data_IF_159863099605
#
_entry.id   IF_159863099605
#
_cell.length_a   1.000
_cell.length_b   1.000
_cell.length_c   1.000
_cell.angle_alpha   90.00
_cell.angle_beta   90.00
_cell.angle_gamma   90.00
#
_symmetry.space_group_name_H-M   'P 1'
#
loop_
_entity.id
_entity.type
_entity.pdbx_description
1 polymer ?
#
# COMPACT_ATOMS: atom_id res chain seq x y z
N UNK A 1 -5.83 15.99 -18.92
CA UNK A 1 -7.43 16.53 -19.49
C UNK A 1 -8.56 15.43 -19.68
N UNK A 2 -8.25 13.94 -20.42
CA UNK A 2 -9.00 13.40 -20.26
C UNK A 2 -9.69 12.39 -18.84
N UNK A 3 -9.05 12.48 -17.72
CA UNK A 3 -9.70 12.18 -16.90
C UNK A 3 -10.93 13.32 -16.27
N UNK A 4 -10.36 14.46 -15.89
CA UNK A 4 -11.55 15.32 -15.58
C UNK A 4 -12.53 15.62 -16.56
N UNK A 5 -12.48 15.50 -17.57
CA UNK A 5 -13.82 15.55 -18.49
C UNK A 5 -14.19 13.90 -18.61
N UNK A 6 -14.15 13.07 -18.05
CA UNK A 6 -14.65 11.42 -18.17
C UNK A 6 -13.96 10.91 -19.64
N UNK A 7 -13.09 11.09 -20.16
CA UNK A 7 -12.93 10.45 -21.51
C UNK A 7 -12.25 8.92 -21.10
N UNK A 8 -11.66 9.07 -19.94
CA UNK A 8 -11.13 8.30 -19.09
C UNK A 8 -10.94 7.94 -18.12
N UNK A 9 -10.97 6.74 -17.96
CA UNK A 9 -11.60 6.06 -16.24
C UNK A 9 -10.56 5.82 -16.06
N UNK A 10 -9.86 6.72 -14.59
CA UNK A 10 -8.67 6.61 -13.55
C UNK A 10 -8.92 5.10 -13.21
N UNK A 11 -7.84 4.11 -12.99
CA UNK A 11 -7.69 3.11 -12.55
C UNK A 11 -6.37 2.79 -11.95
N UNK A 12 -5.86 4.10 -11.10
CA UNK A 12 -4.62 3.66 -10.80
C UNK A 12 -5.24 3.59 -9.15
N UNK A 13 -3.94 2.54 -8.25
CA UNK A 13 -4.05 2.55 -6.58
C UNK A 13 -3.12 3.52 -6.31
N UNK A 14 -2.82 3.93 -4.78
CA UNK A 14 -1.93 4.45 -4.30
C UNK A 14 -1.00 3.64 -3.95
N UNK A 15 0.26 3.86 -3.68
CA UNK A 15 1.29 2.65 -3.44
C UNK A 15 1.89 3.18 -2.37
N UNK A 16 1.06 4.02 -1.48
CA UNK A 16 1.78 4.65 -0.14
C UNK A 16 0.15 5.14 0.37
N UNK A 17 0.54 4.96 1.65
CA UNK A 17 -0.41 5.68 2.75
C UNK A 17 -0.20 7.14 2.76
N UNK A 18 -1.22 7.55 2.94
CA UNK A 18 -1.04 9.35 2.67
C UNK A 18 -1.15 9.53 4.40
N UNK A 19 -0.57 9.87 5.24
CA UNK A 19 -0.40 10.79 6.65
C UNK A 19 -1.87 11.66 6.50
N UNK A 20 -2.57 11.85 7.43
CA UNK A 20 -3.21 13.21 8.01
C UNK A 20 -2.43 14.21 8.39
N UNK A 21 -1.69 13.66 9.40
CA UNK A 21 -0.95 14.75 10.40
C UNK A 21 0.53 14.04 10.58
N UNK A 22 1.59 14.60 10.37
CA UNK A 22 2.67 14.35 10.34
C UNK A 22 3.43 13.01 11.74
N UNK A 23 2.78 13.39 12.86
CA UNK A 23 2.43 12.73 14.13
C UNK A 23 2.33 11.29 13.65
N UNK A 24 1.33 10.96 12.64
CA UNK A 24 0.40 9.78 12.70
C UNK A 24 1.73 9.10 11.31
N UNK A 25 3.14 9.22 11.12
CA UNK A 25 4.08 8.50 10.65
C UNK A 25 4.50 7.39 11.60
N UNK A 26 5.30 6.42 11.26
CA UNK A 26 5.90 5.46 12.14
C UNK A 26 6.87 5.76 12.07
N UNK A 27 7.52 7.07 11.28
CA UNK A 27 9.27 7.53 11.46
C UNK A 27 8.98 8.78 12.05
N UNK A 28 7.76 9.59 12.77
CA UNK A 28 7.67 10.82 13.63
C UNK A 28 8.66 11.06 14.62
N UNK A 29 8.68 9.87 15.22
CA UNK A 29 9.63 9.92 16.81
C UNK A 29 11.17 9.71 16.37
N UNK A 30 11.35 9.19 15.07
CA UNK A 30 12.83 9.17 14.45
C UNK A 30 13.35 10.12 13.35
N UNK A 31 12.61 10.54 12.98
CA UNK A 31 13.11 11.93 12.11
C UNK A 31 12.25 13.16 12.23
N UNK A 32 13.02 14.27 12.23
CA UNK A 32 13.97 14.70 11.54
C UNK A 32 15.13 14.01 13.11
N UNK A 33 15.88 13.25 12.66
CA UNK A 33 16.66 12.74 14.13
C UNK A 33 17.28 13.78 15.00
N UNK A 34 17.37 13.71 16.60
CA UNK A 34 16.97 14.58 17.46
C UNK A 34 17.80 16.04 17.28
N UNK A 35 18.82 15.86 17.15
CA UNK A 35 20.25 16.85 16.86
C UNK A 35 19.96 18.08 15.30
N UNK A 36 18.72 17.25 14.17
CA UNK A 36 18.64 18.30 13.35
C UNK A 36 18.12 19.41 13.11
N UNK A 37 19.14 20.10 13.75
CA UNK A 37 18.15 21.73 13.39
C UNK A 37 17.77 22.07 11.42
N UNK A 38 16.57 21.76 11.31
CA UNK A 38 15.86 21.29 10.24
C UNK A 38 16.20 22.62 9.36
N UNK A 39 16.36 24.11 10.26
CA UNK A 39 16.67 25.24 9.37
C UNK A 39 18.03 25.17 8.58
N UNK A 40 19.09 24.41 8.86
CA UNK A 40 20.38 23.91 8.23
C UNK A 40 19.70 23.11 7.13
N UNK A 41 19.07 22.61 7.05
CA UNK A 41 19.25 21.35 5.69
C UNK A 41 18.31 21.96 4.66
N UNK A 42 17.87 23.38 4.55
CA UNK A 42 16.91 23.54 4.02
C UNK A 42 17.43 25.09 3.40
N UNK A 43 18.56 25.46 4.12
CA UNK A 43 19.38 26.33 3.16
C UNK A 43 20.64 26.06 2.75
N UNK A 44 21.40 24.94 2.64
CA UNK A 44 22.55 24.34 2.15
C UNK A 44 22.44 24.37 0.92
N UNK A 45 23.48 25.09 -0.02
CA UNK A 45 23.94 24.27 -1.38
C UNK A 45 24.15 23.05 -1.28
N UNK A 46 23.50 22.14 -2.12
CA UNK A 46 23.84 20.90 -2.48
C UNK A 46 25.42 20.73 -2.74
N UNK A 47 25.95 21.28 -3.18
CA UNK A 47 27.72 21.54 -3.42
C UNK A 47 28.16 21.65 -2.26
N UNK A 48 27.73 22.59 -1.33
CA UNK A 48 28.31 22.88 -0.38
C UNK A 48 28.02 21.19 1.08
N UNK A 49 27.03 20.85 0.89
CA UNK A 49 27.13 19.72 1.57
C UNK A 49 27.43 18.19 0.69
N UNK A 50 28.16 18.15 -0.49
CA UNK A 50 28.76 17.23 -1.18
C UNK A 50 30.21 17.69 -0.67
N UNK A 51 30.83 18.52 -0.48
CA UNK A 51 32.33 19.09 -0.72
C UNK A 51 32.55 19.47 0.89
N UNK A 52 31.77 19.55 1.74
CA UNK A 52 32.08 19.67 3.02
C UNK A 52 33.58 18.80 3.56
N UNK A 53 34.28 19.87 4.21
CA UNK A 53 35.54 18.03 4.46
C UNK A 53 34.98 17.75 6.16
N UNK A 54 34.18 18.64 6.48
CA UNK A 54 33.64 18.17 8.23
C UNK A 54 32.10 17.50 7.85
N UNK A 55 31.82 16.73 7.49
CA UNK A 55 30.96 15.54 6.87
C UNK A 55 30.76 15.48 8.63
N UNK A 56 29.76 16.07 9.33
CA UNK A 56 28.74 15.87 10.18
C UNK A 56 27.41 14.73 9.90
N UNK A 57 27.83 13.50 9.97
CA UNK A 57 26.83 11.99 9.84
C UNK A 57 25.89 12.65 10.75
N UNK A 58 24.54 12.79 9.96
CA UNK A 58 23.48 12.47 11.02
C UNK A 58 23.05 10.96 11.62
N UNK A 59 23.19 10.46 12.16
CA UNK A 59 22.95 8.68 12.49
C UNK A 59 21.21 8.91 12.04
N UNK A 60 20.89 8.20 11.44
CA UNK A 60 19.51 7.81 11.68
C UNK A 60 18.89 6.34 11.88
N UNK A 61 17.91 6.42 12.90
CA UNK A 61 16.99 5.51 13.44
C UNK A 61 16.35 5.07 12.58
N UNK A 62 16.02 3.64 12.23
CA UNK A 62 14.77 2.90 11.59
C UNK A 62 13.78 2.11 12.50
N UNK A 63 13.67 2.96 13.82
CA UNK A 63 12.98 2.38 14.63
C UNK A 63 11.14 1.70 14.95
N UNK A 64 10.71 2.26 13.49
CA UNK A 64 9.48 1.64 12.85
C UNK A 64 9.76 0.21 12.54
N UNK A 65 10.60 -0.34 12.01
CA UNK A 65 11.09 -1.80 12.01
C UNK A 65 10.13 -2.48 10.88
N UNK A 66 9.21 -2.98 11.15
CA UNK A 66 8.53 -3.96 10.08
C UNK A 66 7.27 -3.14 9.87
N UNK A 67 6.98 -2.25 10.70
CA UNK A 67 6.11 -1.50 10.57
C UNK A 67 6.03 -0.03 9.52
N UNK A 68 5.86 -0.14 8.05
CA UNK A 68 6.20 0.71 7.38
C UNK A 68 4.88 0.63 6.42
N UNK A 69 4.28 1.86 6.04
CA UNK A 69 3.22 2.52 5.40
C UNK A 69 1.82 1.52 5.79
N UNK A 70 1.25 1.13 4.85
CA UNK A 70 -0.25 0.54 5.09
C UNK A 70 0.14 -0.65 6.50
N UNK A 71 1.32 -1.16 6.94
CA UNK A 71 1.31 -1.81 8.05
C UNK A 71 1.44 -0.99 9.65
N UNK A 72 1.93 0.01 9.23
CA UNK A 72 1.71 0.89 10.98
C UNK A 72 0.04 1.14 10.78
N UNK A 73 -0.23 1.77 9.89
CA UNK A 73 -1.53 2.12 9.68
C UNK A 73 -2.75 1.06 10.59
N UNK A 74 -2.75 0.53 9.74
CA UNK A 74 -3.58 -0.50 9.94
C UNK A 74 -3.41 -1.31 11.28
N UNK A 75 -2.43 -1.25 11.74
CA UNK A 75 -1.77 -2.35 13.07
C UNK A 75 -1.98 -1.73 14.42
N UNK A 76 -1.33 -0.14 13.44
CA UNK A 76 -1.99 0.56 15.20
C UNK A 76 -3.13 1.76 15.00
N UNK A 77 -4.02 1.19 14.14
CA UNK A 77 -5.34 1.71 13.73
C UNK A 77 -5.22 3.31 13.96
N UNK A 78 -4.30 3.65 13.38
CA UNK A 78 -4.20 4.94 12.34
C UNK A 78 -5.20 5.34 11.59
N UNK A 79 -6.04 5.83 11.34
CA UNK A 79 -6.43 6.46 9.80
C UNK A 79 -6.06 7.23 9.18
N UNK A 80 -5.49 6.96 7.94
CA UNK A 80 -4.33 7.96 6.60
C UNK A 80 -5.94 8.74 6.35
N UNK A 81 -4.73 9.95 5.93
CA UNK A 81 -6.08 10.65 4.60
C UNK A 81 -6.50 9.75 3.69
N UNK A 82 -5.62 9.33 2.85
CA UNK A 82 -6.10 7.91 1.90
C UNK A 82 -5.04 6.83 1.55
N UNK A 83 -5.74 5.81 2.53
CA UNK A 83 -5.09 4.19 2.49
C UNK A 83 -4.34 3.76 1.30
N UNK A 84 -3.40 3.34 1.89
CA UNK A 84 -2.74 2.18 0.89
C UNK A 84 -3.84 1.84 -0.02
N UNK A 85 -3.48 1.81 -1.58
CA UNK A 85 -4.43 1.32 -2.47
C UNK A 85 -5.97 1.70 -2.25
N UNK A 86 -4.96 3.15 -2.00
CA UNK A 86 -6.73 4.16 -2.55
C UNK A 86 -6.69 4.47 -4.04
N UNK A 87 -8.11 4.56 -4.85
CA UNK A 87 -8.23 4.87 -5.95
C UNK A 87 -9.47 5.25 -6.39
N UNK A 88 -9.69 6.83 -7.53
CA UNK A 88 -10.99 6.67 -8.05
C UNK A 88 -11.32 5.87 -9.16
N UNK A 89 -12.57 5.61 -9.71
CA UNK A 89 -12.86 5.38 -10.60
C UNK A 89 -14.23 6.12 -10.77
N UNK A 90 -14.85 5.87 -12.31
CA UNK A 90 -16.02 6.38 -12.46
C UNK A 90 -16.72 5.18 -12.52
N UNK A 91 -16.61 4.34 -12.07
CA UNK A 91 -17.25 2.61 -12.14
C UNK A 91 -17.08 1.98 -11.08
N UNK A 92 -18.40 1.52 -10.33
CA UNK A 92 -18.21 0.43 -9.12
C UNK A 92 -17.43 -0.81 -9.27
N UNK A 93 -17.28 -1.61 -8.39
CA UNK A 93 -16.74 -2.82 -8.30
C UNK A 93 -17.34 -3.68 -7.14
N UNK A 94 -17.93 -4.72 -7.69
CA UNK A 94 -18.51 -5.43 -6.55
C UNK A 94 -17.71 -7.33 -6.72
N UNK A 95 -17.18 -7.51 -4.97
CA UNK A 95 -16.52 -8.50 -5.32
C UNK A 95 -17.42 -10.07 -4.22
N UNK A 96 -17.08 -11.01 -5.02
CA UNK A 96 -18.19 -12.08 -4.62
C UNK A 96 -17.10 -14.16 -4.57
N UNK A 97 -18.14 -14.69 -4.20
CA UNK A 97 -17.60 -15.76 -4.68
C UNK A 97 -16.41 -16.20 -4.22
N UNK A 98 -15.67 -15.89 -2.59
CA UNK A 98 -14.37 -15.94 -2.35
C UNK A 98 -14.35 -17.71 -2.31
N UNK A 99 -13.42 -17.99 -2.96
CA UNK A 99 -12.99 -19.47 -2.21
C UNK A 99 -11.70 -19.68 -2.19
N UNK A 100 -11.41 -20.32 -0.90
CA UNK A 100 -9.86 -20.67 -0.70
C UNK A 100 -10.27 -22.70 -0.57
N UNK A 101 -8.48 -22.84 -1.13
CA UNK A 101 -8.35 -24.49 -1.22
C UNK A 101 -6.75 -24.73 -1.29
N UNK A 102 -6.35 -25.60 -0.47
CA UNK A 102 -5.10 -26.04 -0.54
C UNK A 102 -4.99 -27.39 -1.40
N UNK A 103 -3.92 -26.97 -2.26
CA UNK A 103 -3.48 -27.92 -3.35
C UNK A 103 -1.83 -28.09 -3.31
N UNK A 104 -1.08 -29.44 -2.93
CA UNK A 104 0.25 -29.60 -3.12
C UNK A 104 0.75 -28.57 -2.29
N UNK A 105 0.87 -28.12 -1.53
CA UNK A 105 1.85 -27.01 -0.40
C UNK A 105 1.12 -25.24 -0.96
N UNK A 106 0.12 -25.23 -1.84
CA UNK A 106 -0.26 -24.11 -2.36
C UNK A 106 -1.66 -23.92 -1.99
N UNK A 107 -1.74 -22.46 -1.36
CA UNK A 107 -3.22 -21.94 -1.73
C UNK A 107 -3.54 -21.62 -2.63
N UNK A 108 -5.16 -21.87 -2.97
CA UNK A 108 -5.27 -21.35 -4.17
C UNK A 108 -6.37 -20.22 -3.37
N UNK A 109 -6.88 -19.03 -4.21
CA UNK A 109 -7.62 -18.16 -3.44
C UNK A 109 -8.13 -17.52 -5.32
N UNK A 110 -9.61 -17.84 -4.96
CA UNK A 110 -10.52 -17.64 -6.10
C UNK A 110 -11.88 -16.64 -5.78
N UNK A 111 -11.89 -15.38 -6.47
CA UNK A 111 -13.05 -14.81 -6.12
C UNK A 111 -13.83 -13.97 -7.66
N UNK A 112 -14.95 -13.58 -7.51
CA UNK A 112 -15.41 -12.77 -8.75
C UNK A 112 -15.00 -11.64 -8.75
N UNK A 113 -14.98 -10.76 -9.73
CA UNK A 113 -15.15 -8.99 -9.63
C UNK A 113 -16.05 -8.83 -11.00
N UNK A 114 -17.15 -7.94 -10.19
CA UNK A 114 -17.65 -7.53 -11.27
C UNK A 114 -17.60 -6.22 -11.18
N UNK A 115 -18.15 -5.50 -12.27
CA UNK A 115 -18.17 -3.99 -12.68
C UNK A 115 -19.85 -3.67 -12.76
N UNK A 116 -20.26 -2.96 -11.76
CA UNK A 116 -21.41 -2.81 -11.64
C UNK A 116 -22.42 -1.40 -11.56
N UNK A 117 -21.21 -0.94 -12.23
CA UNK A 117 -21.69 0.78 -12.56
C UNK A 117 -21.96 0.84 -14.31
N UNK A 118 -21.51 1.45 -15.00
CA UNK A 118 -22.22 2.05 -16.18
C UNK A 118 -20.75 1.82 -17.24
N UNK A 119 -19.69 2.40 -16.60
CA UNK A 119 -18.62 2.32 -17.83
C UNK A 119 -17.64 1.88 -17.22
N UNK A 120 -16.95 1.55 -18.21
CA UNK A 120 -15.68 0.80 -18.25
C UNK A 120 -14.89 0.81 -17.65
N UNK A 121 -14.13 0.24 -16.94
CA UNK A 121 -13.08 0.65 -15.81
C UNK A 121 -12.13 -0.67 -15.05
N UNK A 122 -11.49 0.10 -14.73
CA UNK A 122 -10.02 -1.06 -14.63
C UNK A 122 -10.24 -1.16 -12.28
N UNK A 123 -10.26 -2.37 -12.33
CA UNK A 123 -9.65 -2.83 -11.30
C UNK A 123 -8.56 -3.29 -10.92
N UNK A 124 -8.06 -3.36 -9.43
CA UNK A 124 -6.50 -3.43 -8.99
C UNK A 124 -6.79 -4.17 -7.65
N UNK A 125 -7.55 -5.80 -7.70
CA UNK A 125 -7.77 -6.79 -6.54
C UNK A 125 -6.52 -6.99 -6.16
N UNK A 126 -6.75 -6.98 -4.28
CA UNK A 126 -5.56 -7.26 -3.79
C UNK A 126 -5.83 -8.40 -2.81
N UNK A 127 -5.00 -8.80 -2.69
CA UNK A 127 -4.69 -10.35 -1.59
C UNK A 127 -4.58 -9.70 -0.39
N UNK A 128 -5.00 -9.88 0.85
CA UNK A 128 -4.02 -9.46 1.97
C UNK A 128 -3.61 -11.09 2.82
N UNK A 129 -2.95 -10.90 3.91
CA UNK A 129 -3.35 -12.25 4.41
C UNK A 129 -3.30 -11.40 6.28
N UNK A 130 -3.71 -12.47 6.77
CA UNK A 130 -3.57 -12.12 8.14
C UNK A 130 -3.14 -13.10 8.78
N UNK A 131 -2.01 -13.22 10.12
CA UNK A 131 -1.70 -14.38 11.09
C UNK A 131 -2.87 -14.42 12.02
N UNK A 132 -3.26 -15.33 12.25
CA UNK A 132 -4.12 -14.80 13.66
C UNK A 132 -3.41 -15.49 15.08
N UNK A 133 -2.10 -16.37 15.13
CA UNK A 133 -1.56 -17.27 16.37
C UNK A 133 -0.20 -17.03 15.28
N UNK A 134 0.67 -16.04 15.22
CA UNK A 134 1.64 -15.60 15.12
C UNK A 134 2.76 -16.06 16.40
N UNK A 135 4.01 -16.56 16.47
CA UNK A 135 5.07 -16.71 17.71
C UNK A 135 5.85 -15.52 17.22
N UNK A 136 5.39 -14.93 15.98
CA UNK A 136 6.80 -13.47 16.04
C UNK A 136 5.45 -12.30 15.69
N UNK A 137 5.92 -11.14 16.33
CA UNK A 137 5.22 -10.01 16.12
C UNK A 137 5.27 -10.13 14.41
N UNK A 138 4.34 -9.46 14.30
CA UNK A 138 3.05 -9.64 12.69
C UNK A 138 2.45 -7.91 12.17
N UNK A 139 2.59 -7.84 11.06
CA UNK A 139 1.47 -6.80 10.94
C UNK A 139 0.30 -7.60 10.62
N UNK A 140 -1.11 -6.58 11.11
CA UNK A 140 -2.48 -6.50 11.15
C UNK A 140 -2.95 -7.82 9.84
N UNK A 141 -2.32 -7.06 8.99
CA UNK A 141 -2.17 -7.95 7.46
C UNK A 141 -0.94 -7.50 6.40
N UNK A 142 -0.43 -8.80 5.47
CA UNK A 142 0.12 -8.65 4.65
C UNK A 142 -0.23 -8.47 3.07
N UNK A 143 0.15 -8.02 2.24
CA UNK A 143 -0.44 -7.75 0.75
C UNK A 143 0.67 -8.93 0.15
N UNK A 144 0.24 -9.86 -0.42
CA UNK A 144 0.93 -10.83 -0.87
C UNK A 144 0.54 -11.16 -2.64
N UNK A 145 -0.49 -10.68 -3.24
CA UNK A 145 -0.60 -10.84 -4.11
C UNK A 145 -1.63 -9.79 -4.86
N UNK A 146 -2.07 -9.40 -6.32
CA UNK A 146 -2.62 -8.29 -6.70
C UNK A 146 -2.96 -8.91 -8.08
N UNK A 147 -4.22 -8.97 -8.85
CA UNK A 147 -4.69 -8.89 -10.18
C UNK A 147 -4.78 -7.41 -10.74
N UNK A 148 -4.52 -7.28 -11.76
CA UNK A 148 -5.52 -5.91 -12.14
C UNK A 148 -6.14 -6.52 -13.66
N UNK A 149 -7.58 -6.06 -13.44
CA UNK A 149 -8.27 -6.47 -14.35
C UNK A 149 -9.36 -5.38 -14.86
N UNK A 150 -9.90 -5.25 -16.39
CA UNK A 150 -10.41 -4.28 -16.59
C UNK A 150 -11.71 -4.93 -17.12
N UNK A 151 -12.68 -4.36 -16.64
CA UNK A 151 -14.34 -4.69 -17.06
C UNK A 151 -15.12 -3.82 -17.63
N UNK A 152 -15.83 -4.12 -18.53
CA UNK A 152 -17.28 -3.67 -19.12
C UNK A 152 -18.43 -3.53 -18.45
N UNK A 153 -19.14 -2.58 -18.54
CA UNK A 153 -20.03 -2.38 -17.60
C UNK A 153 -21.10 -4.27 -17.70
N UNK A 154 -21.36 -4.36 -16.31
CA UNK A 154 -22.13 -5.67 -16.10
C UNK A 154 -21.31 -6.77 -16.34
N UNK A 155 -19.96 -6.81 -16.61
CA UNK A 155 -18.62 -7.83 -17.20
C UNK A 155 -18.12 -8.02 -15.70
N UNK A 156 -18.61 -9.79 -15.28
CA UNK A 156 -17.72 -10.26 -14.47
C UNK A 156 -16.29 -11.09 -14.92
N UNK A 157 -15.60 -11.09 -14.13
CA UNK A 157 -13.88 -12.02 -14.34
C UNK A 157 -14.00 -12.94 -13.24
N UNK A 158 -14.12 -14.04 -13.23
CA UNK A 158 -13.06 -15.05 -12.03
C UNK A 158 -11.35 -14.62 -12.12
N UNK A 159 -11.04 -14.50 -10.44
CA UNK A 159 -9.68 -14.27 -10.55
C UNK A 159 -9.52 -15.26 -9.91
N UNK A 160 -7.90 -16.00 -9.88
CA UNK A 160 -7.51 -16.80 -9.38
C UNK A 160 -5.87 -16.72 -8.76
N UNK A 161 -6.03 -16.66 -7.56
CA UNK A 161 -3.86 -16.12 -7.09
C UNK A 161 -3.68 -17.42 -6.28
N UNK A 162 -2.41 -17.49 -6.62
CA UNK A 162 -1.72 -18.48 -5.97
C UNK A 162 -0.60 -18.44 -4.83
N UNK A 163 -0.62 -18.48 -4.25
CA UNK A 163 0.80 -18.80 -2.77
C UNK A 163 1.09 -19.50 -2.58
N UNK A 164 1.99 -19.11 -2.27
CA UNK A 164 3.34 -20.11 -2.29
C UNK A 164 3.84 -19.89 -0.32
N UNK A 165 4.15 -21.88 -0.31
CA UNK A 165 4.56 -21.88 1.23
C UNK A 165 5.29 -20.50 1.55
N UNK A 166 6.45 -20.19 0.81
CA UNK A 166 7.45 -18.97 1.35
C UNK A 166 6.65 -17.52 0.94
N UNK A 167 5.60 -17.55 0.55
CA UNK A 167 4.59 -15.97 1.38
C UNK A 167 3.98 -16.01 2.10
N UNK A 168 3.88 -17.01 2.76
CA UNK A 168 3.27 -17.17 4.14
C UNK A 168 4.45 -16.74 5.09
N UNK A 169 5.60 -16.78 5.10
CA UNK A 169 6.61 -17.25 6.29
C UNK A 169 7.13 -15.62 6.54
#
# INVERSE_FOLDING_TARGET
AGILFGRINPSGKLPVSWMRHWEDTPVAEYYPAPDFDGVHALNMDVDDVLNSEDKEYIDMEYGEGIYVGYRHYDTRKVEPLFPFGHGLSYTDFAYDNLQTSVRSGKIQVKFTVTNTGEQTGGEAAQLYIRDLESSLERPAKELKDFEKVFLEPSESREIELVLQEEDLA
#
